data_IF_510949341304
#
_entry.id   IF_510949341304
#
_cell.length_a   1.000
_cell.length_b   1.000
_cell.length_c   1.000
_cell.angle_alpha   90.00
_cell.angle_beta   90.00
_cell.angle_gamma   90.00
#
_symmetry.space_group_name_H-M   'P 1'
#
loop_
_entity.id
_entity.type
_entity.pdbx_description
1 polymer ?
#
# COMPACT_ATOMS: atom_id res chain seq x y z
N UNK A 1 5.53 -2.16 11.34
CA UNK A 1 4.23 -1.89 12.59
C UNK A 1 3.69 -3.03 13.03
N UNK A 2 3.36 -3.52 14.07
CA UNK A 2 2.56 -4.57 14.20
C UNK A 2 0.61 -3.86 14.85
N UNK A 3 -0.08 -4.82 14.73
CA UNK A 3 -1.75 -4.64 14.57
C UNK A 3 -2.06 -5.80 15.59
N UNK A 4 -2.53 -6.26 16.23
CA UNK A 4 -3.36 -7.04 16.80
C UNK A 4 -4.57 -6.55 17.50
N UNK A 5 -5.48 -7.76 17.57
CA UNK A 5 -6.93 -7.54 18.20
C UNK A 5 -7.20 -7.59 19.19
N UNK A 6 -7.60 -6.97 20.44
CA UNK A 6 -8.02 -7.04 22.20
C UNK A 6 -7.68 -8.72 22.27
N UNK A 7 -7.07 -8.96 23.40
CA UNK A 7 -6.70 -10.12 24.42
C UNK A 7 -7.97 -10.68 24.78
N UNK A 8 -8.44 -11.84 24.06
CA UNK A 8 -9.58 -12.79 25.27
C UNK A 8 -10.51 -12.06 24.99
N UNK A 9 -11.03 -11.51 23.07
CA UNK A 9 -12.02 -11.09 22.85
C UNK A 9 -12.11 -12.06 21.52
N UNK A 10 -13.52 -12.09 20.80
CA UNK A 10 -13.09 -12.80 19.40
C UNK A 10 -14.31 -11.25 18.50
N UNK A 11 -12.88 -10.96 18.13
CA UNK A 11 -13.03 -9.79 17.84
C UNK A 11 -11.64 -9.66 16.34
N UNK A 12 -11.93 -8.87 15.58
CA UNK A 12 -10.89 -8.67 14.14
C UNK A 12 -9.83 -7.80 14.83
N UNK A 13 -8.90 -8.04 14.04
CA UNK A 13 -7.89 -6.67 13.59
C UNK A 13 -8.31 -6.37 12.26
N UNK A 14 -8.88 -5.14 12.52
CA UNK A 14 -9.20 -4.32 11.77
C UNK A 14 -8.36 -2.82 11.17
N UNK A 15 -7.94 -2.24 10.27
CA UNK A 15 -7.47 -0.22 11.29
C UNK A 15 -6.98 0.08 9.19
N UNK A 16 -6.59 1.05 9.83
CA UNK A 16 -5.67 2.06 8.88
C UNK A 16 -4.74 2.50 9.22
N UNK A 17 -3.97 2.45 8.88
CA UNK A 17 -2.16 3.60 8.70
C UNK A 17 -2.02 4.24 7.55
N UNK A 18 -1.93 5.51 7.84
CA UNK A 18 -1.55 6.51 6.97
C UNK A 18 0.10 7.38 7.28
N UNK A 19 0.78 7.26 5.87
CA UNK A 19 1.80 8.33 5.56
C UNK A 19 2.00 9.58 5.43
N UNK A 20 2.43 10.51 5.55
CA UNK A 20 2.56 12.09 4.78
C UNK A 20 3.74 11.47 3.50
N UNK A 21 3.77 12.06 2.81
CA UNK A 21 4.56 12.10 1.91
C UNK A 21 5.19 13.76 1.59
N UNK A 22 6.26 14.19 1.62
CA UNK A 22 6.31 15.52 1.14
C UNK A 22 5.94 16.37 0.03
N UNK A 23 5.62 15.21 -1.02
CA UNK A 23 4.91 15.91 -2.68
C UNK A 23 3.78 15.83 -1.79
N UNK A 24 3.18 17.20 -2.33
CA UNK A 24 2.21 17.71 -2.19
C UNK A 24 0.52 17.83 -0.73
N UNK A 25 1.58 17.23 0.45
CA UNK A 25 0.83 17.08 1.73
C UNK A 25 -0.28 16.01 1.14
N UNK A 26 -0.05 15.16 0.72
CA UNK A 26 -1.05 13.51 0.85
C UNK A 26 -0.30 12.62 1.33
N UNK A 27 -1.05 12.19 2.17
CA UNK A 27 -0.82 10.34 2.74
C UNK A 27 -1.45 9.46 2.11
N UNK A 28 -0.26 8.72 1.72
CA UNK A 28 -0.23 7.30 1.55
C UNK A 28 -1.48 6.24 2.94
N UNK A 29 -1.82 5.51 2.31
CA UNK A 29 -3.09 5.28 3.14
C UNK A 29 -3.07 3.55 2.84
N UNK A 30 -3.41 2.66 4.21
CA UNK A 30 -3.31 1.48 4.04
C UNK A 30 -4.59 0.86 4.95
N UNK A 31 -5.36 0.18 4.89
CA UNK A 31 -5.99 -0.44 5.70
C UNK A 31 -6.15 -1.58 5.14
N UNK A 32 -6.35 -2.49 6.62
CA UNK A 32 -6.34 -3.68 6.88
C UNK A 32 -7.68 -4.32 7.37
N UNK A 33 -8.74 -5.30 7.17
CA UNK A 33 -9.52 -6.39 8.09
C UNK A 33 -9.07 -7.34 7.73
N UNK A 34 -9.20 -8.35 9.10
CA UNK A 34 -8.64 -9.76 9.42
C UNK A 34 -10.24 -10.15 10.26
N UNK A 35 -11.19 -10.49 9.57
CA UNK A 35 -11.91 -11.33 10.92
C UNK A 35 -11.34 -12.56 11.64
N UNK A 36 -12.10 -12.61 13.03
CA UNK A 36 -12.12 -14.03 13.68
C UNK A 36 -12.27 -15.21 12.87
N UNK A 37 -13.86 -15.13 12.32
CA UNK A 37 -14.18 -16.03 11.65
C UNK A 37 -13.82 -15.65 9.91
N UNK A 38 -13.22 -16.52 9.57
CA UNK A 38 -12.87 -16.65 8.30
C UNK A 38 -13.66 -17.83 7.79
N UNK A 39 -14.87 -18.43 7.67
CA UNK A 39 -16.00 -19.57 6.67
C UNK A 39 -16.95 -18.21 7.02
N UNK A 40 -17.29 -16.81 7.23
CA UNK A 40 -18.50 -15.68 7.32
C UNK A 40 -17.94 -14.32 6.80
N UNK A 41 -16.57 -14.51 6.91
CA UNK A 41 -15.86 -12.93 6.46
C UNK A 41 -14.59 -13.51 5.61
N UNK A 42 -14.39 -12.75 4.52
CA UNK A 42 -13.13 -12.46 3.81
C UNK A 42 -12.28 -11.06 4.44
N UNK A 43 -10.80 -11.60 4.14
CA UNK A 43 -10.05 -10.65 4.62
C UNK A 43 -9.96 -9.49 3.34
N UNK A 44 -9.45 -8.35 3.96
CA UNK A 44 -9.50 -7.16 3.00
C UNK A 44 -8.39 -6.17 3.26
N UNK A 45 -7.74 -5.94 2.03
CA UNK A 45 -6.19 -4.99 1.75
C UNK A 45 -6.64 -3.94 0.79
N UNK A 46 -6.85 -2.51 1.50
CA UNK A 46 -6.86 -1.45 0.37
C UNK A 46 -5.52 -0.40 0.20
N UNK A 47 -5.07 0.07 -0.65
CA UNK A 47 -3.86 0.98 -0.60
C UNK A 47 -4.19 2.12 -1.37
N UNK A 48 -3.92 3.32 -1.14
CA UNK A 48 -4.52 4.54 -1.76
C UNK A 48 -3.51 5.53 -1.15
N UNK A 49 -3.51 6.73 -1.83
CA UNK A 49 -3.01 8.07 -1.32
C UNK A 49 -4.48 9.15 -1.50
N UNK A 50 -4.32 9.71 -0.72
CA UNK A 50 -5.41 11.12 -0.51
C UNK A 50 -4.77 12.10 -0.85
N UNK A 51 -6.07 12.80 -1.84
CA UNK A 51 -6.16 14.23 -2.74
C UNK A 51 -5.42 15.36 -2.04
N UNK A 52 -4.73 16.32 -2.06
CA UNK A 52 -4.09 17.31 -1.68
C UNK A 52 -5.19 17.78 -0.24
N UNK A 53 -4.12 18.30 0.91
CA UNK A 53 -5.03 19.08 1.78
C UNK A 53 -6.06 18.20 2.54
N UNK A 54 -6.28 16.93 2.34
CA UNK A 54 -7.09 16.30 3.30
C UNK A 54 -6.02 15.41 4.13
N UNK A 55 -5.68 16.27 5.52
CA UNK A 55 -5.26 16.42 6.40
C UNK A 55 -5.79 15.42 7.83
N UNK A 56 -6.82 15.10 7.61
CA UNK A 56 -7.79 14.58 8.59
C UNK A 56 -8.26 13.17 8.00
N UNK A 57 -7.87 12.04 9.18
CA UNK A 57 -7.73 10.34 9.29
C UNK A 57 -8.92 10.01 9.46
N UNK A 58 -10.13 11.21 9.85
CA UNK A 58 -11.41 10.35 9.82
C UNK A 58 -12.37 10.01 8.65
N UNK A 59 -12.67 8.91 8.92
CA UNK A 59 -13.46 8.19 7.88
C UNK A 59 -13.01 7.65 6.75
N UNK A 60 -11.27 7.60 7.01
CA UNK A 60 -10.36 6.94 5.72
C UNK A 60 -11.22 5.28 5.79
N UNK A 61 -10.74 4.88 7.40
CA UNK A 61 -11.46 3.24 7.58
C UNK A 61 -12.21 2.89 6.72
N UNK A 62 -13.27 3.34 6.60
CA UNK A 62 -14.92 3.32 6.35
C UNK A 62 -14.95 3.57 4.96
N UNK A 63 -14.23 4.73 4.44
CA UNK A 63 -14.40 4.69 3.05
C UNK A 63 -13.55 4.01 2.59
N UNK A 64 -12.33 3.11 2.99
CA UNK A 64 -12.02 2.23 1.97
C UNK A 64 -12.06 0.83 2.32
N UNK A 65 -13.14 0.54 3.32
CA UNK A 65 -13.65 -0.93 3.69
C UNK A 65 -15.22 -0.68 3.38
N UNK A 66 -16.27 0.23 3.04
CA UNK A 66 -17.49 -0.25 2.83
C UNK A 66 -17.50 0.65 1.47
N UNK A 67 -17.16 1.37 1.21
CA UNK A 67 -17.10 2.38 -0.45
C UNK A 67 -16.43 2.33 -0.84
N UNK A 68 -15.95 3.44 -2.17
CA UNK A 68 -15.00 3.42 -3.06
C UNK A 68 -14.35 4.88 -3.22
N UNK A 69 -13.40 4.88 -3.93
CA UNK A 69 -12.70 6.20 -4.31
C UNK A 69 -13.81 7.44 -4.60
N UNK A 70 -13.20 8.23 -3.98
CA UNK A 70 -13.62 9.78 -4.27
C UNK A 70 -13.20 10.85 -3.94
N UNK A 71 -13.72 11.91 -3.84
CA UNK A 71 -12.67 13.21 -4.18
C UNK A 71 -11.61 13.46 -2.85
N UNK A 72 -11.77 12.87 -2.25
CA UNK A 72 -10.75 13.13 -1.13
C UNK A 72 -10.09 11.71 -0.95
N UNK A 73 -9.85 10.93 -1.60
CA UNK A 73 -9.37 9.64 -1.67
C UNK A 73 -9.42 8.60 -2.90
N UNK A 74 -8.11 8.55 -3.55
CA UNK A 74 -8.18 7.37 -4.60
C UNK A 74 -7.79 6.16 -4.24
N UNK A 75 -7.97 5.00 -4.14
CA UNK A 75 -7.59 3.22 -3.63
C UNK A 75 -7.93 2.62 -4.39
N UNK A 76 -7.13 1.61 -4.90
CA UNK A 76 -7.50 0.28 -5.19
C UNK A 76 -8.16 -0.48 -3.61
N UNK A 77 -8.77 -1.53 -3.90
CA UNK A 77 -9.32 -2.78 -2.64
C UNK A 77 -9.32 -3.81 -3.42
N UNK A 78 -8.68 -5.12 -2.71
CA UNK A 78 -8.78 -6.44 -3.28
C UNK A 78 -8.92 -6.91 -1.31
N UNK A 79 -10.29 -8.29 -2.08
CA UNK A 79 -10.05 -8.95 -1.11
C UNK A 79 -9.61 -10.54 -0.98
N UNK A 80 -9.20 -11.03 -0.12
CA UNK A 80 -8.20 -12.34 -0.25
C UNK A 80 -9.16 -13.62 0.98
N UNK A 81 -9.31 -14.50 0.02
CA UNK A 81 -10.28 -15.39 0.87
C UNK A 81 -8.94 -17.16 0.29
N UNK A 82 -8.91 -17.53 -0.61
CA UNK A 82 -8.46 -18.30 -1.20
C UNK A 82 -6.81 -18.38 -1.89
N UNK A 83 -6.22 -17.19 -2.42
CA UNK A 83 -5.62 -16.58 -3.23
C UNK A 83 -5.34 -15.54 -2.69
N UNK A 84 -3.65 -15.41 -3.14
CA UNK A 84 -3.02 -13.81 -2.89
C UNK A 84 -2.70 -13.06 -3.75
N UNK A 85 -3.81 -12.59 -4.43
CA UNK A 85 -3.68 -11.34 -5.43
C UNK A 85 -2.65 -10.16 -5.25
N UNK A 86 -2.20 -9.98 -6.06
CA UNK A 86 -1.59 -8.28 -5.60
C UNK A 86 -2.39 -7.18 -6.32
N UNK A 87 -2.55 -6.32 -5.47
CA UNK A 87 -2.86 -5.23 -5.60
C UNK A 87 -2.46 -4.57 -6.52
N UNK A 88 -2.52 -3.84 -7.74
CA UNK A 88 -1.67 -3.04 -8.68
C UNK A 88 -2.79 -1.67 -8.81
N UNK A 89 -1.80 -0.83 -8.47
CA UNK A 89 -2.57 0.72 -8.35
C UNK A 89 -1.67 1.67 -8.70
N UNK A 90 -2.47 2.52 -9.52
CA UNK A 90 -1.77 4.10 -9.75
C UNK A 90 -2.32 5.26 -9.18
N UNK A 91 -1.56 6.29 -8.89
CA UNK A 91 -1.78 7.84 -9.06
C UNK A 91 -1.07 8.29 -10.00
N UNK A 92 -1.95 9.34 -10.90
CA UNK A 92 -1.17 8.85 -12.22
C UNK A 92 -0.66 10.57 -11.78
N UNK A 93 -1.68 11.48 -10.89
CA UNK A 93 -1.23 12.78 -10.75
C UNK A 93 0.27 12.99 -9.92
N UNK A 94 0.56 11.84 -9.44
CA UNK A 94 2.12 11.50 -8.65
C UNK A 94 2.96 10.90 -9.51
N UNK A 95 2.43 10.37 -10.75
CA UNK A 95 3.32 9.25 -11.24
C UNK A 95 3.81 7.44 -10.41
N UNK A 96 2.83 7.42 -9.40
CA UNK A 96 3.34 6.80 -8.03
C UNK A 96 2.53 5.42 -9.01
N UNK A 97 3.28 4.27 -8.46
CA UNK A 97 2.88 2.83 -8.44
C UNK A 97 2.78 2.16 -7.17
N UNK A 98 1.98 1.49 -7.46
CA UNK A 98 1.74 0.89 -5.77
C UNK A 98 1.42 -0.98 -5.88
N UNK A 99 2.07 -1.52 -4.94
CA UNK A 99 2.25 -3.08 -5.32
C UNK A 99 1.87 -3.34 -3.65
N UNK A 100 0.61 -4.13 -3.15
CA UNK A 100 0.28 -4.58 -2.39
C UNK A 100 -0.19 -6.07 -2.09
N UNK A 101 -0.05 -6.65 -1.44
CA UNK A 101 -0.38 -7.46 -0.77
C UNK A 101 -0.37 -8.65 0.26
N UNK A 102 -1.45 -9.51 1.05
CA UNK A 102 -2.13 -10.04 2.44
C UNK A 102 -1.86 -11.07 2.27
N UNK A 103 -1.33 -12.30 3.09
CA UNK A 103 -1.90 -13.24 3.43
C UNK A 103 -3.27 -13.81 3.65
N UNK A 104 -3.30 -14.90 3.93
CA UNK A 104 -5.08 -15.57 4.08
C UNK A 104 -4.77 -15.69 5.25
N UNK A 105 -3.70 -15.83 6.14
CA UNK A 105 -3.59 -16.55 7.29
C UNK A 105 -3.93 -15.48 8.84
N UNK A 106 -4.41 -16.39 9.14
CA UNK A 106 -4.82 -15.43 10.93
C UNK A 106 -3.53 -14.67 11.63
N UNK A 107 -2.74 -14.85 11.17
CA UNK A 107 -1.42 -14.05 11.59
C UNK A 107 -0.92 -13.20 10.45
N UNK A 108 -1.57 -12.62 9.79
CA UNK A 108 -1.63 -11.76 8.05
C UNK A 108 -0.26 -11.13 8.10
N UNK A 109 0.70 -11.31 7.10
CA UNK A 109 1.72 -10.12 6.70
C UNK A 109 1.05 -9.20 5.33
N UNK A 110 1.11 -7.78 5.68
CA UNK A 110 0.86 -6.96 4.81
C UNK A 110 1.86 -6.68 4.49
N UNK A 111 2.48 -6.45 2.99
CA UNK A 111 3.33 -5.89 2.37
C UNK A 111 2.75 -5.11 1.42
N UNK A 112 3.44 -3.86 1.64
CA UNK A 112 3.18 -2.44 0.48
C UNK A 112 4.44 -2.03 0.08
N UNK A 113 4.67 -1.63 -1.31
CA UNK A 113 5.34 -1.05 -1.89
C UNK A 113 4.91 0.00 -2.61
N UNK A 114 5.56 0.95 -2.66
CA UNK A 114 5.47 2.22 -3.91
C UNK A 114 6.46 2.84 -4.18
N UNK A 115 6.49 2.77 -5.85
CA UNK A 115 7.55 4.10 -6.35
C UNK A 115 6.97 4.82 -7.85
N UNK A 116 8.12 5.98 -7.94
CA UNK A 116 7.78 6.62 -9.41
C UNK A 116 7.59 5.30 -10.51
N UNK A 117 6.77 5.71 -11.06
CA UNK A 117 6.76 5.04 -12.45
C UNK A 117 7.77 5.07 -13.72
N UNK A 118 8.67 6.30 -13.49
CA UNK A 118 9.61 6.52 -14.18
C UNK A 118 10.76 7.19 -13.73
N UNK A 119 12.01 6.70 -14.17
CA UNK A 119 12.75 6.64 -13.57
C UNK A 119 13.24 8.26 -12.81
N UNK A 120 13.38 8.82 -13.76
CA UNK A 120 13.26 10.56 -13.89
C UNK A 120 12.48 11.15 -12.41
N UNK A 121 11.76 10.37 -11.90
CA UNK A 121 11.18 11.14 -10.78
C UNK A 121 11.44 10.55 -9.71
N UNK A 122 12.21 9.59 -9.73
CA UNK A 122 13.27 9.64 -8.50
C UNK A 122 14.09 10.31 -7.82
N UNK A 123 14.03 10.94 -6.30
CA UNK A 123 15.11 11.65 -5.70
C UNK A 123 16.41 11.14 -6.42
N UNK A 124 16.84 12.47 -6.65
CA UNK A 124 18.43 12.39 -7.03
C UNK A 124 19.63 11.59 -6.48
N UNK A 125 19.08 10.75 -5.49
CA UNK A 125 20.63 10.06 -4.70
C UNK A 125 20.06 8.93 -5.24
N UNK A 126 18.51 8.34 -5.23
CA UNK A 126 18.20 7.18 -5.68
C UNK A 126 18.76 6.86 -7.40
N UNK A 127 18.23 7.55 -8.27
CA UNK A 127 18.28 7.91 -9.75
C UNK A 127 20.15 7.47 -9.95
N UNK A 128 20.86 8.36 -9.04
CA UNK A 128 22.76 8.29 -9.23
C UNK A 128 22.80 6.96 -8.53
N UNK A 129 22.53 6.41 -7.21
CA UNK A 129 22.78 5.23 -7.15
C UNK A 129 22.57 4.00 -8.11
N UNK A 130 21.18 4.03 -9.00
CA UNK A 130 20.42 3.41 -9.52
C UNK A 130 21.40 3.12 -10.90
N UNK A 131 22.31 4.23 -11.40
CA UNK A 131 22.80 4.24 -12.67
C UNK A 131 24.30 3.99 -12.51
N UNK A 132 24.74 4.17 -11.39
CA UNK A 132 25.86 3.73 -10.57
C UNK A 132 25.97 1.72 -10.92
N UNK A 133 25.15 1.81 -10.30
CA UNK A 133 24.77 0.10 -10.28
C UNK A 133 24.57 -0.50 -11.62
N UNK A 134 23.96 0.30 -12.63
CA UNK A 134 23.40 -0.54 -14.33
C UNK A 134 25.28 -0.20 -14.62
N UNK A 135 25.58 1.10 -14.97
CA UNK A 135 27.56 1.08 -15.82
C UNK A 135 28.16 -0.20 -14.65
N UNK A 136 27.93 -0.46 -13.65
CA UNK A 136 28.71 -1.53 -12.99
C UNK A 136 28.34 -3.22 -13.51
N UNK A 137 26.88 -3.50 -13.86
CA UNK A 137 26.78 -4.32 -14.40
C UNK A 137 27.11 -4.66 -15.78
N UNK A 138 26.90 -3.38 -16.63
CA UNK A 138 27.88 -3.74 -17.97
C UNK A 138 29.05 -3.79 -18.16
N UNK A 139 29.60 -3.43 -16.92
CA UNK A 139 31.08 -3.99 -17.37
C UNK A 139 31.57 -4.75 -16.78
N UNK A 140 30.65 -5.75 -16.46
CA UNK A 140 30.90 -7.71 -15.84
C UNK A 140 30.75 -8.25 -17.15
N UNK A 141 30.02 -7.48 -18.13
CA UNK A 141 29.63 -8.15 -19.28
C UNK A 141 30.80 -8.00 -20.56
N UNK A 142 31.59 -7.02 -19.95
CA UNK A 142 32.00 -7.30 -21.28
C UNK A 142 33.65 -7.75 -20.83
N UNK A 143 33.96 -8.58 -19.82
CA UNK A 143 35.07 -8.36 -19.34
C UNK A 143 35.08 -10.53 -19.57
N UNK A 144 33.89 -10.82 -20.15
CA UNK A 144 34.28 -12.61 -20.73
C UNK A 144 34.33 -12.17 -22.41
#
# INVERSE_FOLDING_TARGET
MVARKTSDTVTCSFGVVSWEIAVKSRRVVIMWSLPYDYNLHSYWLAVGITKPNVINDDGLADQMYYYGSNAKLGFERQEYYYSVPTVQWEEPELGLIFFATMSTTQHSLVKVTFSAKIASDLAKPIRDHLDKNQKKKRLIHYKQ
#
